data_IF_423214300606
#
_entry.id   IF_423214300606
#
_cell.length_a   1.000
_cell.length_b   1.000
_cell.length_c   1.000
_cell.angle_alpha   90.00
_cell.angle_beta   90.00
_cell.angle_gamma   90.00
#
_symmetry.space_group_name_H-M   'P 1'
#
loop_
_entity.id
_entity.type
_entity.pdbx_description
1 polymer ?
#
# COMPACT_ATOMS: atom_id res chain seq x y z
N UNK A 1 -58.77 -10.06 25.96
CA UNK A 1 -57.53 -9.77 25.39
C UNK A 1 -56.58 -8.76 26.35
N UNK A 2 -55.94 -9.48 27.41
CA UNK A 2 -55.15 -8.80 28.24
C UNK A 2 -54.51 -7.72 27.81
N UNK A 3 -53.92 -6.52 28.39
CA UNK A 3 -53.23 -5.58 28.14
C UNK A 3 -51.48 -6.35 28.42
N UNK A 4 -51.32 -7.25 28.59
CA UNK A 4 -49.72 -7.43 28.27
C UNK A 4 -49.47 -8.42 27.21
N UNK A 5 -50.55 -8.55 26.17
CA UNK A 5 -50.33 -9.41 24.55
C UNK A 5 -49.98 -7.91 23.74
N UNK A 6 -50.50 -6.45 24.17
CA UNK A 6 -50.01 -5.43 23.06
C UNK A 6 -48.45 -4.61 23.53
N UNK A 7 -47.85 -5.18 24.41
CA UNK A 7 -46.66 -4.80 24.74
C UNK A 7 -46.01 -5.77 23.93
N UNK A 8 -45.84 -7.09 23.77
CA UNK A 8 -45.12 -7.39 22.71
C UNK A 8 -44.86 -7.38 21.49
N UNK A 9 -45.98 -6.74 21.17
CA UNK A 9 -45.87 -6.83 19.17
C UNK A 9 -44.91 -5.43 19.00
N UNK A 10 -45.17 -4.22 19.80
CA UNK A 10 -44.39 -3.11 19.67
C UNK A 10 -42.97 -3.28 19.98
N UNK A 11 -42.28 -4.42 20.68
CA UNK A 11 -40.84 -4.37 20.87
C UNK A 11 -39.96 -5.07 19.07
N UNK A 12 -40.98 -5.77 18.64
CA UNK A 12 -40.15 -6.65 17.65
C UNK A 12 -40.25 -5.60 16.49
N UNK A 13 -41.11 -4.55 16.03
CA UNK A 13 -40.88 -3.91 14.98
C UNK A 13 -39.71 -2.87 14.94
N UNK A 14 -39.58 -2.52 16.29
CA UNK A 14 -38.52 -1.69 15.94
C UNK A 14 -36.94 -2.42 15.65
N UNK A 15 -36.55 -3.36 16.69
CA UNK A 15 -35.59 -4.34 16.30
C UNK A 15 -35.23 -4.98 15.09
N UNK A 16 -36.37 -5.45 14.74
CA UNK A 16 -36.74 -5.70 13.22
C UNK A 16 -35.74 -4.74 12.26
N UNK A 17 -36.56 -3.18 12.38
CA UNK A 17 -36.13 -2.16 11.46
C UNK A 17 -34.53 -1.83 11.56
N UNK A 18 -33.96 -1.92 12.84
CA UNK A 18 -32.35 -1.31 12.99
C UNK A 18 -31.89 -2.20 12.63
N UNK A 19 -32.21 -3.78 12.44
CA UNK A 19 -31.04 -4.68 12.25
C UNK A 19 -30.94 -4.94 10.51
N UNK A 20 -32.28 -4.28 9.62
CA UNK A 20 -32.30 -4.55 8.66
C UNK A 20 -31.45 -3.18 8.09
N UNK A 21 -31.30 -1.95 8.92
CA UNK A 21 -30.93 -1.02 8.15
C UNK A 21 -29.51 -0.88 8.62
N UNK A 22 -28.74 -1.47 9.89
CA UNK A 22 -27.44 -2.27 10.28
C UNK A 22 -26.50 -3.15 9.25
N UNK A 23 -27.48 -3.80 8.70
CA UNK A 23 -27.33 -4.90 7.84
C UNK A 23 -27.01 -4.40 5.83
N UNK A 24 -28.26 -3.19 5.75
CA UNK A 24 -28.07 -2.85 4.91
C UNK A 24 -26.65 -1.76 4.34
N UNK A 25 -26.05 -0.86 5.33
CA UNK A 25 -25.58 0.04 5.47
C UNK A 25 -23.91 -0.81 5.67
N UNK A 26 -24.13 -2.49 6.08
CA UNK A 26 -23.12 -3.21 6.55
C UNK A 26 -22.73 -3.56 5.53
N UNK A 27 -23.78 -3.88 4.62
CA UNK A 27 -23.64 -4.23 3.16
C UNK A 27 -23.42 -3.01 1.65
N UNK A 28 -23.45 -2.09 2.20
CA UNK A 28 -23.19 -0.90 1.40
C UNK A 28 -21.88 -0.42 2.00
N UNK A 29 -21.32 -0.21 3.07
CA UNK A 29 -20.33 -0.54 3.15
C UNK A 29 -18.61 -1.27 3.02
N UNK A 30 -19.50 -2.35 3.03
CA UNK A 30 -18.41 -3.80 2.32
C UNK A 30 -18.45 -3.77 0.49
N UNK A 31 -19.34 -3.72 -0.08
CA UNK A 31 -20.01 -3.34 -1.28
C UNK A 31 -18.72 -2.06 -2.12
N UNK A 32 -18.72 -0.97 -0.67
CA UNK A 32 -17.46 0.02 -1.57
C UNK A 32 -16.22 -0.17 -1.44
N UNK A 33 -15.93 -0.99 -0.24
CA UNK A 33 -14.91 -1.68 0.09
C UNK A 33 -14.30 -2.69 -1.31
N UNK A 34 -15.40 -3.45 -1.56
CA UNK A 34 -14.93 -4.66 -3.02
C UNK A 34 -14.67 -3.76 -4.33
N UNK A 35 -15.89 -2.39 -3.97
CA UNK A 35 -15.41 -1.24 -5.17
C UNK A 35 -14.04 -1.11 -5.96
N UNK A 36 -13.07 -0.97 -4.84
CA UNK A 36 -11.80 -0.48 -4.83
C UNK A 36 -10.62 -2.05 -5.14
N UNK A 37 -10.86 -3.12 -4.54
CA UNK A 37 -10.28 -3.83 -4.80
C UNK A 37 -9.98 -3.69 -6.26
N UNK A 38 -8.64 -3.74 -6.18
CA UNK A 38 -7.70 -4.17 -7.79
C UNK A 38 -7.71 -5.70 -8.01
N UNK A 39 -8.16 -6.03 -9.22
CA UNK A 39 -7.98 -7.63 -9.42
C UNK A 39 -6.99 -8.08 -9.45
N UNK A 40 -6.52 -8.97 -9.15
CA UNK A 40 -4.54 -10.04 -8.82
C UNK A 40 -3.88 -9.73 -9.41
N UNK A 41 -4.49 -9.21 -10.58
CA UNK A 41 -3.69 -9.68 -12.06
C UNK A 41 -3.71 -8.38 -12.56
N UNK A 42 -4.33 -7.20 -12.30
CA UNK A 42 -4.70 -6.32 -12.39
C UNK A 42 -3.05 -5.38 -12.65
N UNK A 43 -2.44 -5.11 -13.68
CA UNK A 43 -1.37 -4.12 -13.49
C UNK A 43 -1.60 -2.54 -13.05
N UNK A 44 -1.26 -1.86 -12.38
CA UNK A 44 -1.43 -0.43 -12.71
C UNK A 44 -1.58 0.24 -13.65
N UNK A 45 -0.91 -0.63 -14.99
CA UNK A 45 -1.35 -0.19 -15.77
C UNK A 45 -3.27 -0.39 -16.70
N UNK A 46 -3.72 -1.13 -15.48
CA UNK A 46 -5.05 -1.56 -16.32
C UNK A 46 -6.26 -0.73 -15.25
N UNK A 47 -5.30 -0.10 -14.14
CA UNK A 47 -6.41 0.88 -13.06
C UNK A 47 -7.28 2.02 -13.72
N UNK A 48 -8.84 2.08 -13.78
CA UNK A 48 -8.97 2.71 -14.42
C UNK A 48 -9.00 2.62 -15.89
N UNK A 49 -9.19 1.22 -16.74
CA UNK A 49 -9.83 1.58 -18.09
C UNK A 49 -9.06 2.33 -18.89
N UNK A 50 -7.74 1.73 -19.20
CA UNK A 50 -7.13 2.58 -20.49
C UNK A 50 -5.90 2.99 -20.63
N UNK A 51 -5.42 3.06 -21.41
CA UNK A 51 -3.58 2.91 -22.19
C UNK A 51 -3.15 4.25 -22.35
N UNK A 52 -4.76 5.19 -21.93
CA UNK A 52 -4.63 6.33 -22.83
C UNK A 52 -3.93 7.57 -21.56
N UNK A 53 -4.11 7.35 -20.16
CA UNK A 53 -3.53 7.78 -18.68
C UNK A 53 -2.00 7.40 -18.43
N UNK A 54 -1.73 6.44 -18.40
CA UNK A 54 -0.19 6.40 -18.09
C UNK A 54 0.78 6.89 -18.38
N UNK A 55 0.70 7.86 -19.50
CA UNK A 55 2.11 8.88 -19.40
C UNK A 55 1.86 10.21 -18.36
N UNK A 56 0.63 9.99 -17.84
CA UNK A 56 0.20 11.32 -16.53
C UNK A 56 0.46 10.19 -15.00
N UNK A 57 0.85 8.86 -15.04
CA UNK A 57 1.33 8.91 -14.11
C UNK A 57 2.95 8.70 -13.32
N UNK A 58 3.09 8.86 -12.43
CA UNK A 58 4.71 8.74 -11.88
C UNK A 58 4.88 7.58 -12.65
N UNK A 59 6.47 7.29 -12.57
CA UNK A 59 6.98 6.14 -12.94
C UNK A 59 6.85 5.23 -12.61
N UNK A 60 7.22 5.45 -11.45
CA UNK A 60 7.15 4.30 -10.74
C UNK A 60 5.96 3.38 -10.65
N UNK A 61 4.45 4.00 -10.21
CA UNK A 61 3.39 3.74 -11.09
C UNK A 61 3.35 3.20 -12.73
N UNK A 62 3.54 3.65 -12.98
CA UNK A 62 3.88 3.21 -14.79
C UNK A 62 4.83 1.35 -14.54
N UNK A 63 5.73 1.59 -14.01
CA UNK A 63 6.50 0.61 -14.10
C UNK A 63 6.36 -0.86 -13.08
N UNK A 64 5.49 -0.50 -11.84
CA UNK A 64 4.50 -1.57 -11.01
C UNK A 64 5.86 -1.30 -10.22
N UNK A 65 6.90 -0.40 -9.36
CA UNK A 65 7.34 -0.51 -9.09
C UNK A 65 7.36 0.65 -7.66
N UNK A 66 6.48 0.97 -7.21
CA UNK A 66 6.09 2.02 -6.47
C UNK A 66 6.92 2.88 -5.60
N UNK A 67 8.26 1.80 -5.03
CA UNK A 67 9.11 2.38 -4.33
C UNK A 67 10.62 2.90 -5.30
N UNK A 68 10.32 3.07 -6.72
CA UNK A 68 11.16 3.02 -7.63
C UNK A 68 12.55 2.66 -7.36
N UNK A 69 12.33 1.63 -7.00
CA UNK A 69 13.62 0.33 -7.08
C UNK A 69 14.39 0.71 -8.08
N UNK A 70 15.78 0.50 -8.00
CA UNK A 70 16.47 0.85 -8.87
C UNK A 70 17.28 -0.53 -9.76
N UNK A 71 17.35 0.00 -10.73
CA UNK A 71 17.69 -1.40 -11.73
C UNK A 71 18.57 -2.37 -10.97
N UNK A 72 19.05 -3.63 -11.15
CA UNK A 72 20.27 -4.12 -10.08
C UNK A 72 20.09 -5.98 -10.95
N UNK A 73 21.37 -6.40 -10.24
CA UNK A 73 21.19 -7.94 -10.76
C UNK A 73 20.19 -8.78 -10.28
N UNK A 74 19.61 -8.59 -8.60
CA UNK A 74 18.79 -9.05 -8.01
C UNK A 74 17.90 -9.54 -8.77
N UNK A 75 17.65 -11.06 -9.03
CA UNK A 75 16.60 -11.92 -9.48
C UNK A 75 14.97 -11.73 -8.54
N UNK A 76 14.70 -10.23 -8.65
CA UNK A 76 12.92 -10.39 -8.17
C UNK A 76 12.04 -11.29 -8.79
N UNK A 77 11.11 -11.61 -7.95
CA UNK A 77 10.30 -12.41 -8.35
C UNK A 77 9.12 -11.29 -9.00
N UNK A 78 8.68 -11.77 -10.31
CA UNK A 78 8.03 -11.50 -11.33
C UNK A 78 8.81 -9.51 -12.04
N UNK A 79 10.15 -9.87 -11.38
CA UNK A 79 10.57 -8.27 -12.30
C UNK A 79 10.21 -9.09 -14.10
N UNK A 80 10.65 -7.47 -14.91
CA UNK A 80 10.50 -7.71 -16.05
C UNK A 80 12.10 -7.53 -16.66
N UNK A 81 12.32 -7.75 -17.85
CA UNK A 81 13.30 -7.56 -18.52
C UNK A 81 13.54 -5.97 -18.73
N UNK A 82 14.23 -5.36 -18.82
CA UNK A 82 14.65 -4.02 -18.46
C UNK A 82 14.33 -3.37 -20.15
N UNK A 83 12.99 -2.59 -20.10
CA UNK A 83 13.24 -2.13 -21.86
C UNK A 83 14.05 -0.67 -21.85
N UNK A 84 14.27 -0.36 -22.70
CA UNK A 84 14.93 0.76 -23.14
C UNK A 84 14.81 1.86 -22.55
N UNK A 85 13.41 1.95 -22.37
CA UNK A 85 12.89 3.72 -21.88
C UNK A 85 12.52 3.53 -20.86
N UNK A 86 12.73 2.24 -19.72
CA UNK A 86 12.28 2.24 -18.21
C UNK A 86 13.41 3.17 -17.32
N UNK A 87 14.13 3.87 -17.78
CA UNK A 87 15.05 4.38 -17.18
C UNK A 87 15.86 3.36 -16.22
N UNK A 88 16.44 4.33 -14.97
CA UNK A 88 17.00 3.17 -14.17
C UNK A 88 16.54 2.35 -13.04
N UNK A 89 14.84 2.21 -13.36
CA UNK A 89 14.33 1.76 -12.38
C UNK A 89 13.43 0.62 -12.89
N UNK A 90 13.55 -0.55 -12.08
CA UNK A 90 12.99 -2.18 -11.73
C UNK A 90 11.30 -1.67 -12.83
N UNK A 91 11.21 -2.73 -13.34
CA UNK A 91 9.71 -3.13 -13.59
C UNK A 91 9.38 -4.07 -13.61
N UNK A 92 8.13 -4.23 -12.86
CA UNK A 92 7.48 -5.98 -12.81
C UNK A 92 6.17 -6.24 -13.34
N UNK A 93 5.59 -7.45 -13.48
CA UNK A 93 4.74 -7.78 -14.15
C UNK A 93 3.47 -7.25 -13.32
N UNK A 94 3.30 -6.94 -12.27
CA UNK A 94 2.31 -6.42 -11.49
C UNK A 94 2.44 -5.67 -10.42
N UNK A 95 1.98 -4.55 -9.25
CA UNK A 95 2.26 -4.10 -8.73
C UNK A 95 2.35 -5.20 -7.29
N UNK A 96 1.91 -6.56 -7.03
CA UNK A 96 2.22 -7.06 -6.08
C UNK A 96 3.49 -7.66 -6.33
N UNK A 97 4.03 -7.52 -7.03
CA UNK A 97 5.48 -8.19 -6.80
C UNK A 97 6.87 -6.99 -7.13
N UNK A 98 5.97 -5.61 -7.34
CA UNK A 98 6.85 -4.37 -6.86
C UNK A 98 6.74 -4.00 -5.37
N UNK A 99 5.55 -3.99 -4.63
CA UNK A 99 5.15 -4.32 -3.39
C UNK A 99 5.91 -5.17 -2.15
N UNK A 100 6.12 -6.52 -3.48
CA UNK A 100 7.08 -7.50 -2.67
C UNK A 100 8.42 -6.96 -2.78
N UNK A 101 8.79 -6.19 -3.69
CA UNK A 101 10.30 -6.55 -3.88
C UNK A 101 10.59 -5.31 -2.60
N UNK A 102 9.78 -4.19 -2.34
CA UNK A 102 9.75 -3.16 -1.72
C UNK A 102 10.01 -4.11 -0.24
N UNK A 103 9.24 -4.93 -0.17
CA UNK A 103 9.31 -5.46 1.47
C UNK A 103 10.60 -5.57 1.53
N UNK A 104 11.01 -7.10 0.85
CA UNK A 104 12.20 -7.59 0.99
C UNK A 104 13.10 -6.79 1.07
N UNK A 105 13.49 -5.47 0.21
CA UNK A 105 14.79 -4.43 0.20
C UNK A 105 14.64 -3.86 1.81
N UNK A 106 13.26 -3.27 2.22
CA UNK A 106 13.01 -2.96 2.98
C UNK A 106 13.53 -3.40 4.69
N UNK A 107 13.55 -5.25 4.73
CA UNK A 107 13.25 -5.69 5.37
C UNK A 107 14.75 -6.07 5.55
N UNK A 108 15.30 -6.00 4.52
CA UNK A 108 17.57 -6.00 4.42
C UNK A 108 17.87 -4.66 4.87
N UNK A 109 17.13 -3.43 4.81
CA UNK A 109 17.76 -2.62 4.66
C UNK A 109 17.88 -2.46 6.42
N UNK A 110 16.69 -2.63 6.92
CA UNK A 110 16.17 -2.26 8.51
C UNK A 110 16.61 -3.47 9.62
N UNK A 111 17.34 -4.70 8.66
CA UNK A 111 18.45 -5.59 9.16
C UNK A 111 19.75 -4.60 9.34
N UNK A 112 20.04 -4.52 8.40
CA UNK A 112 21.67 -3.81 8.27
C UNK A 112 21.57 -2.22 8.79
N UNK A 113 20.55 -1.78 8.76
CA UNK A 113 21.18 0.06 9.70
C UNK A 113 19.79 0.16 10.68
N UNK A 114 19.12 -0.71 10.98
CA UNK A 114 17.45 -0.02 11.85
C UNK A 114 17.25 0.78 12.77
N UNK A 115 17.63 2.04 11.62
CA UNK A 115 17.00 3.68 11.97
C UNK A 115 16.36 4.29 10.43
N UNK A 116 15.38 4.98 10.49
CA UNK A 116 14.60 5.16 9.31
C UNK A 116 16.08 6.32 8.70
N UNK A 117 16.64 7.00 9.23
CA UNK A 117 17.36 8.20 8.54
C UNK A 117 18.74 7.26 7.93
N UNK A 118 19.01 6.35 8.12
CA UNK A 118 20.02 5.93 7.49
C UNK A 118 19.33 4.85 6.55
N UNK A 119 18.24 4.26 6.86
CA UNK A 119 17.38 3.73 5.51
C UNK A 119 17.18 4.80 4.81
N UNK A 120 16.80 5.43 4.50
CA UNK A 120 16.39 6.61 3.74
C UNK A 120 17.49 7.11 3.32
N UNK A 121 18.49 7.13 4.10
CA UNK A 121 19.69 8.11 3.25
C UNK A 121 20.52 7.24 2.09
N UNK A 122 20.17 5.79 2.48
CA UNK A 122 20.56 4.81 1.24
C UNK A 122 20.10 4.45 0.16
N UNK A 123 18.40 4.58 0.07
CA UNK A 123 17.29 4.19 -0.78
C UNK A 123 17.35 5.75 -1.52
N UNK A 124 17.47 7.48 -0.71
CA UNK A 124 17.53 8.40 -1.45
C UNK A 124 18.54 9.24 -0.72
N UNK A 125 19.83 9.33 -1.79
CA UNK A 125 21.10 9.90 -1.34
C UNK A 125 20.71 11.06 -1.36
N UNK A 126 21.42 12.52 -0.89
CA UNK A 126 20.97 13.85 -0.21
C UNK A 126 21.73 14.39 -1.75
N UNK A 127 22.47 14.36 -2.94
CA UNK A 127 22.68 14.64 -3.92
C UNK A 127 21.65 14.42 -4.80
N UNK A 128 20.65 13.62 -4.56
CA UNK A 128 19.50 13.67 -5.91
C UNK A 128 18.29 14.04 -4.99
N UNK A 129 18.20 14.18 -3.50
CA UNK A 129 16.68 14.48 -3.22
C UNK A 129 16.97 15.16 -1.84
N UNK A 130 15.72 15.85 -1.35
CA UNK A 130 15.63 16.27 -0.08
C UNK A 130 15.64 15.43 1.27
N UNK A 131 16.89 14.89 1.47
CA UNK A 131 16.86 13.24 2.05
C UNK A 131 16.18 14.00 3.58
N UNK A 132 16.68 14.99 3.96
CA UNK A 132 16.11 14.90 5.39
C UNK A 132 14.38 15.37 5.44
N UNK A 133 13.96 16.43 4.50
CA UNK A 133 12.58 16.35 4.46
C UNK A 133 11.81 14.58 4.27
N UNK A 134 12.40 13.98 3.74
CA UNK A 134 11.73 12.32 3.36
C UNK A 134 12.10 11.55 4.55
N UNK A 135 13.29 12.09 5.62
CA UNK A 135 13.38 11.00 6.65
C UNK A 135 12.39 11.52 7.69
N UNK A 136 12.15 13.24 7.59
CA UNK A 136 10.91 13.63 8.49
C UNK A 136 9.54 12.69 7.97
N UNK A 137 9.52 13.01 6.73
CA UNK A 137 7.95 12.26 6.44
C UNK A 137 7.80 10.82 7.03
N UNK A 138 8.73 10.18 6.65
CA UNK A 138 8.48 8.59 7.27
C UNK A 138 8.91 8.58 8.44
N UNK A 139 9.65 9.38 9.15
CA UNK A 139 9.40 9.35 11.15
C UNK A 139 8.19 9.41 11.49
N UNK A 140 7.67 10.61 10.86
CA UNK A 140 6.00 11.10 11.28
C UNK A 140 5.04 10.24 11.30
N UNK A 141 5.45 9.36 9.72
CA UNK A 141 4.44 8.38 9.31
C UNK A 141 4.38 7.00 10.42
N UNK A 142 5.42 7.00 10.80
CA UNK A 142 5.46 5.40 12.15
C UNK A 142 5.28 6.22 13.22
N UNK A 143 5.69 7.78 13.86
CA UNK A 143 5.23 7.95 14.80
C UNK A 143 6.60 7.84 15.49
N UNK A 144 7.53 7.39 15.43
CA UNK A 144 8.68 7.39 15.91
C UNK A 144 10.20 8.27 15.84
N UNK A 145 10.83 8.87 16.10
CA UNK A 145 12.21 9.28 15.87
C UNK A 145 12.95 8.60 14.62
N UNK A 146 13.64 9.87 14.12
CA UNK A 146 14.29 9.12 12.93
C UNK A 146 15.54 8.03 13.27
N UNK A 147 15.97 8.05 14.55
CA UNK A 147 17.26 7.42 14.90
C UNK A 147 16.24 6.49 15.67
N UNK A 148 15.37 6.06 15.84
CA UNK A 148 15.05 4.87 16.80
C UNK A 148 15.30 3.90 15.89
N UNK A 149 15.28 2.75 16.81
CA UNK A 149 15.72 1.43 16.27
C UNK A 149 14.51 0.42 16.13
N UNK A 150 14.15 0.35 14.54
CA UNK A 150 13.48 -0.49 13.53
C UNK A 150 13.90 -1.98 13.87
N UNK A 151 12.35 -2.82 13.83
CA UNK A 151 12.34 -4.23 14.01
C UNK A 151 11.40 -4.56 12.78
N UNK A 152 11.62 -5.42 11.95
CA UNK A 152 11.23 -5.97 10.30
C UNK A 152 10.08 -6.18 10.73
N UNK A 153 8.71 -5.55 11.91
CA UNK A 153 7.34 -6.37 12.03
C UNK A 153 6.55 -6.22 10.76
N UNK A 154 5.57 -6.70 10.61
CA UNK A 154 4.51 -6.51 9.33
C UNK A 154 4.12 -5.25 9.41
N UNK A 155 3.83 -4.52 10.78
CA UNK A 155 3.08 -3.29 10.96
C UNK A 155 3.99 -2.06 10.28
N UNK A 156 5.78 -2.54 10.99
CA UNK A 156 6.51 -1.45 10.53
C UNK A 156 6.82 -1.16 8.94
N UNK A 157 6.76 -2.26 8.54
CA UNK A 157 6.99 -2.65 7.01
C UNK A 157 5.79 -1.75 6.52
N UNK A 158 4.78 -2.28 6.57
CA UNK A 158 3.89 -1.67 6.19
C UNK A 158 3.73 -0.11 6.23
N UNK A 159 3.82 0.59 7.36
CA UNK A 159 4.14 2.01 7.73
C UNK A 159 5.13 2.63 6.91
N UNK A 160 6.55 1.73 6.42
CA UNK A 160 7.40 1.99 5.18
C UNK A 160 6.91 2.01 4.23
N UNK A 161 6.42 1.01 3.77
CA UNK A 161 5.80 0.93 2.08
C UNK A 161 5.19 1.43 1.73
N UNK A 162 4.08 2.21 2.75
CA UNK A 162 2.67 3.44 2.35
C UNK A 162 3.39 4.26 2.14
N UNK A 163 4.30 5.07 3.44
CA UNK A 163 5.11 6.23 3.69
C UNK A 163 5.90 6.69 2.62
N UNK A 164 6.83 6.21 2.00
CA UNK A 164 7.74 5.65 1.09
C UNK A 164 7.66 5.67 -0.18
N UNK A 165 6.26 4.67 -0.41
CA UNK A 165 5.59 4.72 -1.91
C UNK A 165 4.83 6.09 -2.14
N UNK A 166 4.25 6.59 -1.54
CA UNK A 166 3.69 8.14 -1.38
C UNK A 166 4.50 9.35 -1.47
N UNK A 167 5.77 8.82 -0.39
CA UNK A 167 6.68 10.24 -1.32
C UNK A 167 7.39 9.89 -2.74
N UNK A 168 7.48 8.55 -3.05
CA UNK A 168 7.89 8.80 -4.79
C UNK A 168 7.03 8.73 -5.37
N UNK A 169 6.06 8.48 -5.38
CA UNK A 169 4.76 8.53 -6.64
C UNK A 169 3.89 10.15 -6.25
N UNK A 170 3.77 10.81 -5.20
CA UNK A 170 3.18 11.74 -4.89
C UNK A 170 1.75 11.37 -4.45
N UNK A 171 1.21 10.03 -4.48
CA UNK A 171 -0.14 9.48 -4.14
C UNK A 171 -0.27 8.16 -3.33
N UNK A 172 -1.58 8.19 -2.88
CA UNK A 172 -1.42 6.47 -1.73
C UNK A 172 -2.57 5.59 -2.84
N UNK A 173 -0.90 4.96 -3.54
CA UNK A 173 -1.23 3.95 -4.37
C UNK A 173 -1.06 2.61 -3.86
N UNK A 174 -0.90 2.34 -2.47
CA UNK A 174 -0.44 0.98 -1.59
C UNK A 174 -1.98 1.14 -0.96
N UNK A 175 -2.96 0.28 -1.21
CA UNK A 175 -4.08 -0.37 -0.46
C UNK A 175 -3.62 -1.43 0.78
N UNK A 176 -4.50 -1.32 1.45
CA UNK A 176 -4.36 -2.92 2.78
C UNK A 176 -4.46 -3.63 2.23
N UNK A 177 -5.35 -4.27 1.17
CA UNK A 177 -5.33 -5.26 0.47
C UNK A 177 -3.97 -5.58 -0.23
N UNK A 178 -3.49 -4.60 -1.19
CA UNK A 178 -2.57 -4.91 -1.97
C UNK A 178 -1.11 -4.98 -1.23
N UNK A 179 -1.05 -4.52 0.11
CA UNK A 179 0.09 -4.90 1.06
C UNK A 179 0.25 -6.30 1.37
N UNK A 180 -1.33 -6.91 1.82
CA UNK A 180 -1.65 -7.78 2.40
C UNK A 180 -1.16 -8.96 1.94
N UNK A 181 -1.32 -9.14 0.47
CA UNK A 181 -0.89 -10.01 -1.06
C UNK A 181 0.13 -9.86 -0.74
N UNK A 182 0.77 -8.97 -1.20
CA UNK A 182 2.08 -8.72 -1.62
C UNK A 182 3.45 -9.22 0.10
N UNK A 183 2.83 -9.04 0.93
CA UNK A 183 3.28 -9.26 2.08
C UNK A 183 3.35 -10.86 1.99
N UNK A 184 2.26 -11.74 2.39
CA UNK A 184 1.93 -13.31 2.10
C UNK A 184 3.00 -13.62 1.31
N UNK A 185 3.46 -13.38 -0.33
CA UNK A 185 4.24 -14.03 -0.45
C UNK A 185 5.96 -13.31 -0.91
N UNK A 186 6.24 -12.30 0.18
CA UNK A 186 7.29 -12.04 0.73
C UNK A 186 8.50 -12.68 1.47
#
# INVERSE_FOLDING_TARGET
>A
MTEKQNKILFISGSTLLLGIIATAVYRSAKNRVNSVALPLNASFRNWKGGNIYLSKHPIGIRNNNPGNLVHTSIKWQGKLPKPNNAGRFEMFKSPIYGVRAMIKDLTTKIKRHKSIDKIVSEYAPVFENNTTAYINVVAKALNVSSTATLLPTKNTLKLLVVSMAKHETGGNYITNELFEKAYRIS
#
